data_IF_707975921200
#
_entry.id   IF_707975921200
#
_cell.length_a   1.000
_cell.length_b   1.000
_cell.length_c   1.000
_cell.angle_alpha   90.00
_cell.angle_beta   90.00
_cell.angle_gamma   90.00
#
_symmetry.space_group_name_H-M   'P 1'
#
loop_
_entity.id
_entity.type
_entity.pdbx_description
1 polymer ?
#
# COMPACT_ATOMS: atom_id res chain seq x y z
N UNK A 1 12.68 27.39 33.25
CA UNK A 1 14.16 27.54 33.23
C UNK A 1 14.57 26.31 32.55
N UNK A 2 14.68 26.11 31.42
CA UNK A 2 15.29 24.98 31.15
C UNK A 2 16.50 24.56 31.74
N UNK A 3 17.22 23.36 32.14
CA UNK A 3 18.37 22.89 32.42
C UNK A 3 19.47 22.62 31.18
N UNK A 4 19.62 23.45 30.16
CA UNK A 4 20.81 23.19 29.52
C UNK A 4 21.70 21.77 29.76
N UNK A 5 22.13 20.90 28.61
CA UNK A 5 22.61 19.83 28.86
C UNK A 5 23.93 20.01 29.24
N UNK A 6 24.65 19.21 30.39
CA UNK A 6 25.91 19.35 30.66
C UNK A 6 26.58 18.52 31.10
N UNK A 7 28.15 18.32 30.76
CA UNK A 7 28.86 17.27 30.90
C UNK A 7 29.68 17.36 32.07
N UNK A 8 29.80 16.43 33.24
CA UNK A 8 30.38 16.82 34.04
C UNK A 8 31.52 15.70 34.43
N UNK A 9 32.14 16.15 34.99
CA UNK A 9 33.57 15.36 35.34
C UNK A 9 34.72 15.19 34.62
N UNK A 10 35.64 14.57 33.99
CA UNK A 10 35.99 13.16 34.86
C UNK A 10 35.88 13.31 36.02
N UNK A 11 35.61 11.85 36.84
CA UNK A 11 35.38 11.63 38.22
C UNK A 11 35.86 10.48 38.76
N UNK A 12 36.88 10.12 39.45
CA UNK A 12 37.34 9.13 39.63
C UNK A 12 36.35 7.91 40.60
N UNK A 13 36.34 6.91 39.89
CA UNK A 13 35.54 5.79 39.88
C UNK A 13 36.27 4.22 40.36
N UNK A 14 36.70 4.19 41.67
CA UNK A 14 37.37 3.16 41.90
C UNK A 14 38.64 3.27 40.60
N UNK A 15 39.06 1.89 40.39
CA UNK A 15 40.62 2.20 39.23
C UNK A 15 39.77 2.26 37.64
N UNK A 16 38.40 3.11 37.71
CA UNK A 16 38.31 4.00 36.42
C UNK A 16 37.46 5.48 36.48
N UNK A 17 37.59 5.63 35.16
CA UNK A 17 36.94 7.19 35.33
C UNK A 17 35.58 7.70 34.98
N UNK A 18 34.15 8.26 35.69
CA UNK A 18 33.03 8.64 35.28
C UNK A 18 33.19 9.56 35.00
N UNK A 19 32.38 9.57 33.77
CA UNK A 19 31.55 11.10 32.96
C UNK A 19 30.14 11.17 33.38
N UNK A 20 29.21 11.89 34.06
CA UNK A 20 27.64 12.35 34.01
C UNK A 20 27.34 13.54 33.04
N UNK A 21 26.39 12.88 32.01
CA UNK A 21 25.76 13.60 31.11
C UNK A 21 24.78 14.11 32.24
N UNK A 22 23.96 15.17 31.86
CA UNK A 22 22.91 15.84 32.58
C UNK A 22 21.94 16.17 31.02
N UNK A 23 20.64 15.88 30.87
CA UNK A 23 20.01 16.47 30.08
C UNK A 23 18.74 16.54 30.81
N UNK A 24 18.11 17.88 30.72
CA UNK A 24 16.93 18.11 31.66
C UNK A 24 17.25 16.96 33.70
N UNK A 25 16.33 16.61 33.35
CA UNK A 25 16.24 15.03 34.50
C UNK A 25 16.67 14.25 33.58
N UNK A 26 17.13 14.25 32.77
CA UNK A 26 18.08 12.67 32.70
C UNK A 26 19.53 12.57 32.90
N UNK A 27 20.10 11.82 33.78
CA UNK A 27 21.35 11.76 33.92
C UNK A 27 22.20 9.90 33.98
N UNK A 28 22.94 10.58 32.80
CA UNK A 28 23.70 9.16 32.04
C UNK A 28 25.15 8.96 32.99
N UNK A 29 25.59 8.19 33.78
CA UNK A 29 26.95 7.99 33.34
C UNK A 29 27.53 7.54 32.48
N UNK A 30 28.63 7.74 32.10
CA UNK A 30 29.64 6.76 31.13
C UNK A 30 30.65 6.16 31.77
N UNK A 31 31.81 5.16 31.84
CA UNK A 31 32.94 5.19 32.45
C UNK A 31 33.87 4.76 31.62
N UNK A 32 35.36 5.12 31.59
CA UNK A 32 36.07 5.03 30.82
C UNK A 32 37.70 4.44 31.65
N UNK A 33 38.34 3.93 30.93
CA UNK A 33 39.20 3.13 31.81
C UNK A 33 40.74 3.94 32.25
N UNK A 34 41.01 5.29 31.57
CA UNK A 34 42.03 5.94 31.73
C UNK A 34 41.10 7.49 31.96
N UNK A 35 42.07 8.45 32.38
CA UNK A 35 41.45 9.53 32.95
C UNK A 35 41.73 10.50 31.21
N UNK A 36 42.37 9.92 30.58
CA UNK A 36 42.80 10.74 29.20
C UNK A 36 41.61 10.22 28.03
N UNK A 37 40.94 8.89 28.43
CA UNK A 37 39.97 8.33 27.83
C UNK A 37 38.61 9.19 28.02
N UNK A 38 38.72 9.27 29.86
CA UNK A 38 38.14 10.05 30.34
C UNK A 38 37.70 11.65 29.80
N UNK A 39 38.43 12.39 29.50
CA UNK A 39 39.09 13.98 28.88
C UNK A 39 38.19 13.43 27.47
N UNK A 40 38.97 12.81 26.81
CA UNK A 40 38.03 12.58 24.68
C UNK A 40 36.71 12.30 24.92
N UNK A 41 36.60 11.89 25.76
CA UNK A 41 35.07 11.08 26.13
C UNK A 41 34.20 12.41 26.06
N UNK A 42 34.24 13.62 27.62
CA UNK A 42 33.88 14.27 27.71
C UNK A 42 34.04 15.55 26.68
N UNK A 43 34.74 15.60 26.22
CA UNK A 43 35.32 16.86 25.39
C UNK A 43 34.26 16.47 23.68
N UNK A 44 34.56 15.28 23.42
CA UNK A 44 33.81 14.76 22.20
C UNK A 44 32.10 15.12 22.78
N UNK A 45 31.51 14.82 23.64
CA UNK A 45 30.41 14.72 24.06
C UNK A 45 30.21 16.45 24.38
N UNK A 46 30.77 17.44 24.90
CA UNK A 46 30.86 18.88 24.75
C UNK A 46 30.89 19.30 23.69
N UNK A 47 31.63 18.57 22.30
CA UNK A 47 31.42 18.85 21.03
C UNK A 47 29.74 18.39 20.26
N UNK A 48 29.66 17.41 20.97
CA UNK A 48 28.53 17.06 21.05
C UNK A 48 26.78 18.12 20.72
N UNK A 49 26.86 18.72 22.42
CA UNK A 49 26.36 19.44 22.89
C UNK A 49 25.96 20.97 21.83
N UNK A 50 27.23 21.19 21.81
CA UNK A 50 27.84 22.37 21.26
C UNK A 50 26.73 22.28 19.45
N UNK A 51 27.46 21.29 18.75
CA UNK A 51 26.52 21.33 17.77
C UNK A 51 25.39 21.31 18.01
N UNK A 52 24.29 19.87 18.74
CA UNK A 52 22.96 20.53 19.09
C UNK A 52 22.55 21.68 18.88
N UNK A 53 22.99 22.49 20.17
CA UNK A 53 22.33 24.04 20.64
C UNK A 53 22.37 24.81 19.26
N UNK A 54 23.31 25.02 18.27
CA UNK A 54 23.23 25.66 17.23
C UNK A 54 22.36 25.02 15.81
N UNK A 55 22.01 23.94 15.73
CA UNK A 55 21.28 23.24 14.74
C UNK A 55 20.10 23.64 14.33
N UNK A 56 19.51 24.50 13.91
CA UNK A 56 18.14 24.26 13.22
C UNK A 56 17.34 23.34 12.87
N UNK A 57 15.89 23.53 12.67
CA UNK A 57 15.18 22.11 12.29
C UNK A 57 15.29 22.43 10.61
N UNK A 58 15.31 23.56 10.27
CA UNK A 58 15.08 23.78 8.79
C UNK A 58 16.25 22.86 8.54
N UNK A 59 17.63 22.85 8.69
CA UNK A 59 19.00 22.68 8.42
C UNK A 59 19.02 21.13 8.34
N UNK A 60 18.56 20.55 9.76
CA UNK A 60 18.29 19.15 9.93
C UNK A 60 16.99 18.34 9.04
N UNK A 61 15.92 19.26 8.58
CA UNK A 61 15.38 18.46 7.81
C UNK A 61 15.23 18.55 6.17
N UNK A 62 16.01 19.52 5.89
CA UNK A 62 17.15 19.30 4.34
C UNK A 62 18.01 18.09 4.49
N UNK A 63 18.80 18.44 5.31
CA UNK A 63 19.95 16.80 5.80
C UNK A 63 19.18 15.48 5.70
N UNK A 64 17.83 15.52 6.54
CA UNK A 64 17.61 14.29 6.77
C UNK A 64 16.61 13.84 5.25
N UNK A 65 16.19 14.72 4.82
CA UNK A 65 15.62 14.55 3.39
C UNK A 65 16.66 13.92 2.45
N UNK A 66 17.68 14.41 2.34
CA UNK A 66 18.85 14.33 1.33
C UNK A 66 19.50 12.87 1.71
N UNK A 67 19.50 12.23 3.05
CA UNK A 67 19.69 11.25 3.54
C UNK A 67 19.22 10.22 3.27
N UNK A 68 17.36 10.79 3.21
CA UNK A 68 16.47 9.87 2.42
C UNK A 68 16.53 9.18 1.27
N UNK A 69 17.01 10.34 0.35
CA UNK A 69 17.15 10.36 -1.29
C UNK A 69 18.59 9.54 -1.35
N UNK A 70 19.83 9.25 -0.90
CA UNK A 70 21.05 8.95 -1.14
C UNK A 70 20.86 7.26 -0.44
N UNK A 71 19.95 7.08 0.53
CA UNK A 71 19.76 5.36 0.78
C UNK A 71 18.31 5.23 -0.45
N UNK A 72 18.53 5.91 -1.38
CA UNK A 72 17.50 5.07 -2.16
C UNK A 72 16.05 5.01 -2.39
N UNK A 73 15.36 6.14 -1.26
CA UNK A 73 14.41 6.20 -1.25
C UNK A 73 13.53 7.33 -2.17
N UNK A 74 12.78 6.99 -2.80
CA UNK A 74 12.26 8.10 -4.43
C UNK A 74 12.24 9.50 -3.69
N UNK A 75 12.33 10.12 -4.44
CA UNK A 75 12.16 11.62 -3.89
C UNK A 75 10.85 11.99 -4.16
N UNK A 76 9.79 11.76 -4.83
CA UNK A 76 8.42 11.39 -4.43
C UNK A 76 7.85 11.07 -3.26
N UNK A 77 8.70 10.37 -2.48
CA UNK A 77 8.24 9.79 -1.15
C UNK A 77 9.34 10.54 -0.08
N UNK A 78 10.21 11.34 -0.36
CA UNK A 78 11.08 12.55 0.07
C UNK A 78 10.22 13.47 0.14
N UNK A 79 9.61 14.38 -0.99
CA UNK A 79 9.14 15.26 -0.99
C UNK A 79 7.78 15.21 -0.18
N UNK A 80 6.90 14.40 0.10
CA UNK A 80 5.77 13.62 0.69
C UNK A 80 6.20 13.67 2.19
N UNK A 81 7.44 13.39 2.63
CA UNK A 81 7.83 13.51 3.82
C UNK A 81 8.05 15.11 4.43
N UNK A 82 8.69 15.92 3.31
CA UNK A 82 8.48 17.66 3.57
C UNK A 82 7.58 17.85 3.37
N UNK A 83 6.85 17.35 2.69
CA UNK A 83 5.40 18.35 3.17
C UNK A 83 4.31 18.08 4.20
N UNK A 84 4.89 17.02 4.99
CA UNK A 84 4.29 16.87 6.01
C UNK A 84 5.01 17.41 6.80
N UNK A 85 6.25 17.19 7.35
CA UNK A 85 7.01 17.93 8.47
C UNK A 85 7.64 19.45 8.43
N UNK A 86 7.17 19.84 7.20
CA UNK A 86 7.70 21.05 7.00
C UNK A 86 6.73 21.78 8.00
N UNK A 87 5.49 21.77 7.61
CA UNK A 87 4.29 22.79 8.20
C UNK A 87 4.06 22.45 9.45
N UNK A 88 4.74 21.66 10.14
CA UNK A 88 4.62 20.47 11.98
C UNK A 88 5.36 20.85 12.74
N UNK A 89 6.94 21.45 12.00
CA UNK A 89 8.18 22.17 12.64
C UNK A 89 8.49 23.02 13.19
N UNK A 90 8.84 23.77 13.83
CA UNK A 90 9.42 25.07 14.39
C UNK A 90 10.51 25.04 13.83
N UNK A 91 10.66 25.72 12.21
CA UNK A 91 11.71 25.71 11.40
C UNK A 91 13.25 26.45 11.63
N UNK A 92 12.84 27.36 12.46
CA UNK A 92 13.83 28.31 12.74
C UNK A 92 14.52 28.11 14.69
N UNK A 93 13.86 27.42 14.58
CA UNK A 93 14.17 26.59 16.38
C UNK A 93 15.15 26.03 16.16
N UNK A 94 15.75 25.75 17.21
CA UNK A 94 16.93 24.80 17.26
C UNK A 94 16.01 23.37 17.52
N UNK A 95 16.98 22.01 17.21
CA UNK A 95 15.88 20.40 17.37
C UNK A 95 16.13 20.60 19.49
N UNK A 96 16.73 21.40 20.09
CA UNK A 96 16.14 21.11 21.36
C UNK A 96 15.15 21.73 22.06
N UNK A 97 14.87 22.50 21.17
CA UNK A 97 13.75 23.43 21.27
C UNK A 97 12.10 22.38 22.05
N UNK A 98 11.86 21.31 21.49
CA UNK A 98 10.96 20.49 21.79
C UNK A 98 11.46 19.67 22.62
N UNK A 99 10.98 19.76 23.88
CA UNK A 99 10.92 18.91 25.15
C UNK A 99 9.88 18.14 24.47
N UNK A 100 9.59 16.65 25.50
CA UNK A 100 8.61 16.16 25.70
C UNK A 100 7.31 16.54 25.95
N UNK A 101 6.92 17.83 27.26
CA UNK A 101 5.47 18.32 26.82
C UNK A 101 5.12 19.27 26.08
N UNK A 102 6.21 19.32 25.06
CA UNK A 102 5.98 20.47 23.96
C UNK A 102 5.57 19.25 22.46
N UNK A 103 6.14 18.08 22.55
CA UNK A 103 6.05 17.13 21.25
C UNK A 103 4.57 16.28 21.69
N UNK A 104 4.22 16.17 22.92
CA UNK A 104 2.81 16.14 23.29
C UNK A 104 1.57 16.79 23.23
N UNK A 105 1.72 18.00 23.16
CA UNK A 105 1.05 19.46 22.83
C UNK A 105 0.78 19.59 21.78
N UNK A 106 1.86 19.51 20.54
CA UNK A 106 2.04 19.66 19.36
C UNK A 106 1.14 18.66 18.75
N UNK A 107 0.99 16.92 19.07
CA UNK A 107 0.41 16.36 18.79
C UNK A 107 -1.00 16.16 18.74
N UNK A 108 -0.98 16.94 20.12
CA UNK A 108 -2.67 17.00 20.37
C UNK A 108 -2.98 18.32 19.86
N UNK A 109 -2.70 19.04 19.42
CA UNK A 109 -3.00 20.49 18.16
C UNK A 109 -3.16 19.82 16.78
N UNK A 110 -2.27 19.33 16.85
CA UNK A 110 -2.38 18.65 14.84
C UNK A 110 -3.53 17.78 14.97
N UNK A 111 -3.80 16.32 16.20
CA UNK A 111 -5.39 16.00 15.93
C UNK A 111 -6.28 16.39 15.98
N UNK A 112 -6.02 17.73 16.16
CA UNK A 112 -7.70 19.24 16.34
C UNK A 112 -7.54 19.72 15.20
N UNK A 113 -6.85 19.56 14.19
CA UNK A 113 -6.28 20.63 12.80
C UNK A 113 -7.34 19.90 11.77
N UNK A 114 -7.64 20.65 10.97
CA UNK A 114 -9.17 21.05 9.95
C UNK A 114 -8.26 20.81 8.68
N UNK A 115 -9.01 20.23 7.63
CA UNK A 115 -8.68 20.39 5.91
C UNK A 115 -9.34 22.12 5.64
N UNK A 116 -8.97 22.24 4.56
CA UNK A 116 -9.48 23.63 4.13
C UNK A 116 -10.87 23.55 4.17
N UNK A 117 -11.59 22.27 3.77
CA UNK A 117 -12.99 22.02 3.80
C UNK A 117 -14.08 22.49 5.36
N UNK A 118 -12.99 22.24 6.64
CA UNK A 118 -13.02 22.48 7.72
C UNK A 118 -13.58 20.96 8.35
N UNK A 119 -13.65 20.15 7.51
CA UNK A 119 -13.33 18.38 7.72
C UNK A 119 -12.18 18.20 8.73
N UNK A 120 -12.38 17.52 9.29
CA UNK A 120 -11.15 17.28 10.79
C UNK A 120 -10.50 16.24 9.48
N UNK A 121 -9.15 16.40 10.05
CA UNK A 121 -7.85 15.48 9.91
C UNK A 121 -8.24 13.67 9.65
N UNK A 122 -8.17 12.80 9.58
CA UNK A 122 -8.12 11.71 9.74
C UNK A 122 -7.23 11.18 10.43
N UNK A 123 -7.53 10.10 11.55
CA UNK A 123 -6.61 9.47 12.35
C UNK A 123 -5.48 8.78 11.72
N UNK A 124 -5.68 8.44 10.52
CA UNK A 124 -4.36 8.04 9.59
C UNK A 124 -3.45 8.87 9.04
N UNK A 125 -3.64 10.44 8.95
CA UNK A 125 -2.76 11.06 8.92
C UNK A 125 -1.70 12.11 9.34
N UNK A 126 -2.48 12.06 11.08
CA UNK A 126 -1.74 12.50 12.04
C UNK A 126 -0.89 10.97 12.87
N UNK A 127 -1.56 9.75 12.78
CA UNK A 127 -0.79 8.79 13.36
C UNK A 127 0.44 8.50 12.38
N UNK A 128 0.20 8.59 10.73
CA UNK A 128 1.65 8.81 9.83
C UNK A 128 2.26 10.15 9.87
N UNK A 129 1.88 11.02 10.25
CA UNK A 129 2.82 12.24 10.79
C UNK A 129 3.81 11.79 12.30
N UNK A 130 3.05 11.57 13.25
CA UNK A 130 3.84 11.12 14.28
C UNK A 130 5.10 9.53 14.24
N UNK A 131 4.35 8.93 13.35
CA UNK A 131 5.35 7.90 12.81
C UNK A 131 6.79 8.42 11.83
N UNK A 132 6.65 9.77 10.96
CA UNK A 132 7.88 10.64 10.22
C UNK A 132 8.51 11.48 11.46
N UNK A 133 7.66 11.99 12.49
CA UNK A 133 8.48 12.89 13.73
C UNK A 133 9.73 11.89 14.28
N UNK A 134 9.02 10.46 14.41
CA UNK A 134 9.54 9.69 15.30
C UNK A 134 10.83 9.26 14.56
N UNK A 135 10.30 8.65 13.58
CA UNK A 135 11.61 8.40 12.14
C UNK A 135 12.93 9.74 12.05
N UNK A 136 12.54 10.92 12.12
CA UNK A 136 13.19 12.10 11.93
C UNK A 136 13.97 12.13 13.29
N UNK A 137 13.83 11.97 14.10
CA UNK A 137 14.49 11.99 15.55
C UNK A 137 15.20 11.41 15.88
N UNK A 138 15.06 9.70 15.59
CA UNK A 138 15.60 8.48 15.44
C UNK A 138 17.22 8.99 14.03
N UNK A 139 16.69 9.75 13.39
CA UNK A 139 17.94 9.72 12.32
C UNK A 139 18.55 10.77 13.06
N UNK A 140 18.16 11.84 14.16
CA UNK A 140 19.14 12.91 14.41
C UNK A 140 19.74 12.18 15.44
N UNK A 141 19.00 11.24 16.30
CA UNK A 141 19.89 10.53 17.27
C UNK A 141 21.34 9.91 17.01
N UNK A 142 21.12 9.22 15.59
CA UNK A 142 22.13 8.78 14.94
C UNK A 142 23.28 9.32 15.10
N UNK A 143 22.88 10.88 14.14
CA UNK A 143 23.74 11.80 13.66
C UNK A 143 24.61 12.81 14.85
N UNK A 144 23.78 11.71 16.30
CA UNK A 144 24.19 12.26 17.29
C UNK A 144 24.22 13.84 17.00
N UNK A 145 23.08 14.15 16.97
CA UNK A 145 22.25 15.80 16.58
C UNK A 145 21.40 16.10 18.14
N UNK A 146 20.73 14.54 18.27
CA UNK A 146 20.03 14.69 19.80
C UNK A 146 20.55 13.36 20.57
N UNK A 147 20.18 13.76 22.08
CA UNK A 147 20.45 12.30 22.86
C UNK A 147 19.37 11.55 22.95
N UNK A 148 17.93 12.15 22.90
CA UNK A 148 16.68 11.69 23.07
C UNK A 148 15.58 12.08 22.43
N UNK A 149 15.11 11.30 21.80
CA UNK A 149 13.42 11.75 21.20
C UNK A 149 12.54 11.72 22.14
N UNK A 150 11.99 13.21 21.92
CA UNK A 150 10.74 13.93 22.47
C UNK A 150 9.65 13.17 22.05
N UNK A 151 9.29 13.01 20.97
CA UNK A 151 8.24 12.32 20.89
C UNK A 151 8.03 10.46 20.89
N UNK A 152 9.16 10.16 21.70
CA UNK A 152 9.27 8.66 22.17
C UNK A 152 7.76 8.28 22.87
N UNK A 153 7.50 8.83 23.58
CA UNK A 153 6.50 8.05 24.86
C UNK A 153 4.70 9.03 24.14
N UNK A 154 4.94 9.91 23.10
CA UNK A 154 3.97 10.48 22.57
C UNK A 154 2.66 9.11 21.74
N UNK A 155 2.09 8.73 22.16
CA UNK A 155 1.16 7.82 21.65
C UNK A 155 -0.13 8.33 20.53
N UNK A 156 -0.10 7.24 19.82
CA UNK A 156 -1.32 7.80 18.58
C UNK A 156 -2.52 7.98 19.51
N UNK A 157 -3.59 9.18 18.72
CA UNK A 157 -5.23 8.59 19.26
C UNK A 157 -6.22 8.69 18.15
N UNK A 158 -7.30 7.81 18.77
CA UNK A 158 -8.03 6.98 17.53
C UNK A 158 -7.57 6.22 17.15
N UNK A 159 -8.89 5.78 16.40
CA UNK A 159 -8.39 4.72 15.89
C UNK A 159 -8.54 4.49 14.17
N UNK A 160 -7.35 4.30 13.71
CA UNK A 160 -7.30 4.21 12.11
C UNK A 160 -8.13 3.83 11.39
N UNK A 161 -8.91 4.09 10.22
CA UNK A 161 -9.79 3.59 9.30
C UNK A 161 -9.35 1.89 9.03
N UNK A 162 -10.52 1.22 9.15
CA UNK A 162 -9.75 -0.50 9.24
C UNK A 162 -10.85 -0.66 7.45
N UNK A 163 -9.85 -1.08 6.22
CA UNK A 163 -10.59 -0.99 5.15
C UNK A 163 -10.58 0.33 4.47
N UNK A 164 -11.33 0.10 3.03
CA UNK A 164 -11.71 1.00 2.51
C UNK A 164 -12.92 0.51 1.90
N UNK A 165 -14.30 1.58 1.57
CA UNK A 165 -15.18 1.15 1.38
C UNK A 165 -15.56 0.32 -0.11
N UNK A 166 -15.81 -0.71 -0.83
CA UNK A 166 -15.56 -1.48 -1.63
C UNK A 166 -17.12 -2.00 -2.09
N UNK A 167 -17.51 -1.96 -3.44
CA UNK A 167 -18.76 -1.98 -4.29
C UNK A 167 -19.36 -3.33 -3.81
N UNK A 168 -20.49 -3.42 -4.07
CA UNK A 168 -21.17 -4.85 -3.74
C UNK A 168 -21.15 -5.58 -5.05
N UNK A 169 -21.94 -7.10 -5.11
CA UNK A 169 -21.45 -7.38 -6.69
C UNK A 169 -22.20 -6.88 -8.00
N UNK A 170 -23.35 -6.24 -7.23
CA UNK A 170 -24.46 -5.86 -8.14
C UNK A 170 -24.30 -4.05 -8.54
N UNK A 171 -23.52 -3.25 -7.96
CA UNK A 171 -22.69 -2.43 -7.88
C UNK A 171 -21.34 -2.72 -8.78
N UNK A 172 -20.65 -3.41 -8.42
CA UNK A 172 -19.82 -3.69 -9.38
C UNK A 172 -20.31 -4.31 -10.91
N UNK A 173 -21.00 -4.92 -10.98
CA UNK A 173 -21.96 -5.26 -12.01
C UNK A 173 -22.31 -4.27 -12.80
N UNK A 174 -23.03 -3.22 -12.44
CA UNK A 174 -23.42 -1.80 -13.28
C UNK A 174 -22.16 -1.60 -13.24
N UNK A 175 -21.39 -0.80 -12.70
CA UNK A 175 -19.68 -0.07 -12.62
C UNK A 175 -19.13 -0.60 -13.89
N UNK A 176 -19.21 -2.25 -14.07
CA UNK A 176 -18.26 -2.94 -15.33
C UNK A 176 -18.87 -2.65 -16.74
N UNK A 177 -20.13 -3.10 -16.68
CA UNK A 177 -21.35 -3.17 -17.66
C UNK A 177 -20.89 -1.59 -18.57
N UNK A 178 -21.11 -0.54 -17.71
CA UNK A 178 -20.79 0.95 -18.10
C UNK A 178 -19.50 0.98 -18.62
N UNK A 179 -18.43 0.68 -17.83
CA UNK A 179 -16.82 0.66 -18.26
C UNK A 179 -16.57 0.12 -19.79
N UNK A 180 -17.32 -1.23 -19.86
CA UNK A 180 -16.84 -1.80 -20.38
C UNK A 180 -17.68 -0.88 -21.92
N UNK A 181 -18.49 -0.20 -21.94
CA UNK A 181 -19.06 0.70 -23.45
C UNK A 181 -18.11 1.27 -23.46
N UNK A 182 -17.83 2.23 -22.73
CA UNK A 182 -17.25 3.76 -22.36
C UNK A 182 -15.62 3.03 -23.34
N UNK A 183 -14.67 1.95 -22.82
CA UNK A 183 -13.43 1.44 -23.13
C UNK A 183 -13.62 0.94 -24.52
N UNK A 184 -14.69 0.53 -25.13
CA UNK A 184 -15.12 0.12 -26.70
C UNK A 184 -14.56 1.62 -27.30
N UNK A 185 -14.72 2.55 -26.72
CA UNK A 185 -14.82 4.10 -27.35
C UNK A 185 -13.01 4.07 -26.57
N UNK A 186 -11.69 3.93 -26.41
CA UNK A 186 -10.55 4.04 -26.42
C UNK A 186 -10.41 4.89 -25.09
N UNK A 187 -11.70 4.73 -23.85
CA UNK A 187 -11.35 5.40 -22.58
C UNK A 187 -10.25 4.41 -22.12
N UNK A 188 -9.21 5.67 -21.68
CA UNK A 188 -8.28 5.17 -21.01
C UNK A 188 -8.27 4.92 -19.50
N UNK A 189 -9.02 6.08 -19.14
CA UNK A 189 -9.81 6.03 -17.79
C UNK A 189 -10.59 4.62 -17.58
N UNK A 190 -11.73 4.29 -17.92
CA UNK A 190 -12.36 3.43 -17.92
C UNK A 190 -11.97 1.99 -18.26
N UNK A 191 -11.10 1.78 -19.13
CA UNK A 191 -9.94 0.09 -19.12
C UNK A 191 -9.33 -0.03 -18.15
N UNK A 192 -8.58 1.40 -17.67
CA UNK A 192 -7.91 0.89 -16.71
C UNK A 192 -8.11 0.19 -14.97
N UNK A 193 -9.88 1.24 -15.11
CA UNK A 193 -10.69 0.44 -14.30
C UNK A 193 -11.07 -0.99 -14.09
N UNK A 194 -11.52 -1.51 -15.46
CA UNK A 194 -11.45 -2.68 -15.62
C UNK A 194 -10.47 -3.70 -15.23
N UNK A 195 -9.07 -3.17 -15.90
CA UNK A 195 -7.87 -4.09 -15.77
C UNK A 195 -7.70 -3.90 -13.83
N UNK A 196 -8.28 -2.97 -12.87
CA UNK A 196 -8.07 -2.98 -11.61
C UNK A 196 -9.21 -4.22 -11.16
N UNK A 197 -10.45 -4.45 -12.07
CA UNK A 197 -11.16 -5.69 -11.34
C UNK A 197 -11.21 -6.39 -11.57
N UNK A 198 -10.70 -7.02 -12.83
CA UNK A 198 -10.76 -8.15 -13.61
C UNK A 198 -8.82 -8.62 -12.86
N UNK A 199 -8.06 -7.71 -13.37
CA UNK A 199 -6.49 -7.88 -13.15
C UNK A 199 -5.78 -8.20 -11.30
N UNK A 200 -6.64 -7.07 -10.80
CA UNK A 200 -6.10 -6.63 -10.20
C UNK A 200 -4.59 -6.00 -9.58
N UNK A 201 -4.68 -5.28 -10.92
CA UNK A 201 -3.62 -4.14 -11.17
C UNK A 201 -3.82 -3.24 -10.24
N UNK A 202 -2.45 -2.60 -9.86
CA UNK A 202 -2.68 -1.36 -8.77
C UNK A 202 -2.65 -0.36 -10.06
N UNK A 203 -3.17 0.86 -9.62
CA UNK A 203 -3.47 2.20 -10.45
C UNK A 203 -2.30 2.16 -11.17
N UNK A 204 -1.51 2.62 -11.13
CA UNK A 204 -0.03 3.02 -11.85
C UNK A 204 0.19 1.39 -12.55
N UNK A 205 0.00 0.32 -12.07
CA UNK A 205 0.81 -0.89 -12.52
C UNK A 205 -0.51 -0.63 -14.51
N UNK A 206 -1.63 -0.61 -13.86
CA UNK A 206 -2.42 -0.01 -15.13
C UNK A 206 -2.14 1.10 -16.34
N UNK A 207 -1.51 1.73 -15.64
CA UNK A 207 -1.15 2.90 -16.58
C UNK A 207 -0.07 2.90 -17.55
N UNK A 208 0.76 2.51 -16.74
CA UNK A 208 2.34 2.25 -17.46
C UNK A 208 2.54 0.91 -18.01
N UNK A 209 1.62 0.33 -18.29
CA UNK A 209 1.61 -0.65 -19.56
C UNK A 209 1.62 -0.69 -20.95
N UNK A 210 2.68 -1.60 -21.77
CA UNK A 210 2.81 -1.02 -22.69
C UNK A 210 2.44 -2.00 -23.78
N UNK A 211 2.07 -2.15 -24.72
CA UNK A 211 1.55 -3.01 -26.31
C UNK A 211 2.53 -4.27 -26.22
N UNK A 212 3.52 -4.34 -26.25
CA UNK A 212 4.60 -5.39 -25.63
C UNK A 212 4.49 -6.58 -24.06
N UNK A 213 3.69 -5.80 -23.73
CA UNK A 213 3.12 -6.67 -22.53
C UNK A 213 1.91 -7.44 -22.43
N UNK A 214 0.98 -7.33 -23.37
CA UNK A 214 0.25 -8.52 -23.86
C UNK A 214 1.43 -9.42 -25.02
N UNK A 215 0.89 -10.05 -24.49
CA UNK A 215 1.53 -11.54 -24.93
C UNK A 215 0.16 -13.19 -25.44
N UNK A 216 0.65 -13.69 -25.73
CA UNK A 216 0.00 -14.78 -26.77
C UNK A 216 -1.50 -14.30 -27.05
N UNK A 217 -1.55 -13.40 -28.27
CA UNK A 217 -2.60 -12.95 -28.94
C UNK A 217 -3.69 -11.95 -27.87
N UNK A 218 -3.10 -11.45 -26.52
CA UNK A 218 -3.80 -10.94 -25.36
C UNK A 218 -4.26 -11.73 -24.35
N UNK A 219 -3.99 -12.42 -24.63
CA UNK A 219 -4.32 -13.40 -23.13
C UNK A 219 -3.68 -13.22 -22.17
N UNK A 220 -2.41 -13.00 -22.31
CA UNK A 220 -1.68 -12.86 -21.00
C UNK A 220 -1.23 -11.46 -20.82
N UNK A 221 -0.98 -10.83 -19.89
CA UNK A 221 -0.38 -9.43 -19.50
C UNK A 221 0.70 -9.68 -18.83
N UNK A 222 1.87 -9.40 -18.92
CA UNK A 222 3.07 -9.38 -18.57
C UNK A 222 2.87 -8.33 -17.81
N UNK A 223 3.15 -8.01 -15.80
CA UNK A 223 3.79 -7.18 -15.29
C UNK A 223 5.00 -7.20 -14.76
N UNK A 224 6.08 -6.05 -15.81
CA UNK A 224 7.60 -6.73 -15.70
C UNK A 224 8.51 -5.87 -14.37
N UNK A 225 7.38 -5.05 -13.74
CA UNK A 225 7.86 -4.32 -12.90
C UNK A 225 7.08 -3.61 -11.65
N UNK A 226 7.84 -3.40 -10.56
CA UNK A 226 6.40 -2.77 -10.05
C UNK A 226 7.20 -2.15 -7.98
N UNK A 227 6.27 -1.77 -7.24
CA UNK A 227 6.87 -1.27 -6.16
C UNK A 227 7.48 -2.55 -5.46
N UNK A 228 7.09 -3.84 -5.28
CA UNK A 228 8.08 -4.83 -4.69
C UNK A 228 8.62 -5.47 -5.74
N UNK A 229 9.33 -6.69 -4.81
CA UNK A 229 10.43 -7.62 -5.61
C UNK A 229 9.10 -8.67 -6.05
N UNK A 230 8.04 -8.92 -5.23
CA UNK A 230 6.88 -9.80 -5.85
C UNK A 230 6.04 -9.23 -7.24
N UNK A 231 6.14 -7.94 -7.71
CA UNK A 231 5.56 -7.51 -8.62
C UNK A 231 5.37 -8.00 -9.95
N UNK A 232 6.57 -8.67 -10.61
CA UNK A 232 6.94 -9.31 -11.81
C UNK A 232 5.68 -10.62 -11.86
N UNK A 233 4.89 -10.22 -12.68
CA UNK A 233 4.22 -11.68 -12.90
C UNK A 233 3.62 -11.84 -14.33
N UNK A 234 2.58 -12.64 -14.52
CA UNK A 234 1.95 -12.84 -15.52
C UNK A 234 0.21 -13.16 -15.36
N UNK A 235 -0.79 -12.47 -15.52
CA UNK A 235 -2.38 -12.08 -15.52
C UNK A 235 -2.88 -13.01 -17.04
N UNK A 236 -3.56 -13.78 -16.88
CA UNK A 236 -4.24 -14.31 -17.87
C UNK A 236 -5.47 -12.85 -17.90
N UNK A 237 -5.75 -12.60 -18.91
CA UNK A 237 -7.13 -11.91 -19.62
C UNK A 237 -8.16 -12.48 -19.49
N UNK A 238 -8.87 -12.14 -19.17
CA UNK A 238 -10.83 -12.47 -19.46
C UNK A 238 -10.95 -11.98 -21.12
N UNK A 239 -11.70 -12.80 -21.50
CA UNK A 239 -11.91 -12.76 -22.76
C UNK A 239 -12.82 -11.09 -23.41
N UNK A 240 -13.69 -10.83 -22.46
CA UNK A 240 -14.37 -10.13 -22.44
C UNK A 240 -13.36 -8.56 -22.10
N UNK A 241 -12.34 -8.53 -21.91
CA UNK A 241 -11.21 -7.80 -21.38
C UNK A 241 -9.91 -7.43 -22.86
N UNK A 242 -10.22 -8.80 -23.32
CA UNK A 242 -8.86 -9.27 -23.91
C UNK A 242 -9.19 -8.26 -25.36
N UNK A 243 -10.42 -8.61 -25.69
CA UNK A 243 -10.61 -7.55 -27.13
C UNK A 243 -10.41 -5.95 -26.77
N UNK A 244 -11.11 -5.35 -25.57
CA UNK A 244 -10.82 -3.85 -25.36
C UNK A 244 -9.42 -3.73 -25.29
N UNK A 245 -8.72 -4.27 -24.85
CA UNK A 245 -7.00 -4.07 -24.73
C UNK A 245 -6.50 -4.57 -25.91
N UNK A 246 -7.28 -5.50 -26.69
CA UNK A 246 -6.27 -4.98 -28.42
C UNK A 246 -6.97 -4.29 -29.07
N UNK A 247 -8.09 -3.52 -29.34
CA UNK A 247 -8.57 -2.45 -29.64
C UNK A 247 -7.48 -1.37 -29.27
N UNK A 248 -7.05 -1.43 -27.59
CA UNK A 248 -6.45 -0.33 -27.57
C UNK A 248 -4.92 -0.17 -28.06
N UNK A 249 -4.52 -1.89 -28.26
CA UNK A 249 -3.15 -2.09 -28.71
C UNK A 249 -2.91 -1.71 -30.38
N UNK A 250 -4.22 -2.00 -31.31
CA UNK A 250 -4.27 -1.98 -33.10
C UNK A 250 -3.38 -0.57 -33.39
N UNK A 251 -3.03 -0.78 -33.96
CA UNK A 251 -1.86 -0.36 -35.17
C UNK A 251 -0.37 0.83 -34.23
N UNK A 252 -0.40 0.40 -33.23
CA UNK A 252 0.80 0.89 -32.24
C UNK A 252 1.94 0.15 -32.32
N UNK A 253 3.20 1.08 -31.92
CA UNK A 253 4.48 -0.08 -31.63
C UNK A 253 4.62 -0.71 -30.32
N UNK A 254 5.27 -1.70 -30.41
CA UNK A 254 5.15 -2.29 -29.27
C UNK A 254 5.57 -1.70 -27.72
N UNK A 255 6.75 -0.79 -28.07
CA UNK A 255 6.80 -0.12 -27.05
C UNK A 255 5.75 1.28 -26.34
N UNK A 256 4.69 1.42 -27.32
CA UNK A 256 4.03 2.42 -27.19
C UNK A 256 2.74 2.10 -26.21
N UNK A 257 2.37 3.51 -25.53
CA UNK A 257 1.66 3.20 -23.86
C UNK A 257 0.14 2.30 -24.31
N UNK A 258 0.07 1.09 -23.73
CA UNK A 258 -1.37 0.53 -24.28
C UNK A 258 -2.37 1.19 -23.86
N UNK A 259 -2.42 2.46 -23.18
CA UNK A 259 -3.73 3.41 -22.33
C UNK A 259 -2.93 4.28 -23.34
N UNK A 260 -3.92 5.55 -23.95
CA UNK A 260 -3.03 6.78 -24.69
C UNK A 260 -2.84 6.41 -25.98
N UNK A 261 -2.74 7.86 -26.60
CA UNK A 261 -2.29 7.71 -28.13
C UNK A 261 -1.02 7.28 -27.74
N UNK A 262 -0.22 7.15 -29.57
CA UNK A 262 1.11 6.71 -29.28
C UNK A 262 2.23 8.22 -29.67
N UNK A 263 3.07 7.91 -28.35
CA UNK A 263 4.07 9.09 -28.55
C UNK A 263 3.92 10.23 -26.70
N UNK A 264 2.46 10.28 -26.68
CA UNK A 264 1.47 10.91 -25.33
C UNK A 264 2.98 10.39 -24.10
N UNK A 265 2.53 11.44 -22.98
CA UNK A 265 2.84 11.28 -21.78
C UNK A 265 2.04 10.27 -21.02
N UNK A 266 2.34 9.46 -20.37
CA UNK A 266 1.65 7.96 -19.81
C UNK A 266 0.52 8.89 -18.60
N UNK A 267 -0.45 8.55 -18.60
CA UNK A 267 -1.75 9.12 -17.73
C UNK A 267 -1.34 8.71 -16.73
N UNK A 268 -1.32 9.86 -16.11
CA UNK A 268 -1.43 10.18 -14.49
C UNK A 268 -2.55 9.17 -13.51
N UNK A 269 -2.28 8.30 -12.30
CA UNK A 269 -3.75 7.86 -11.59
C UNK A 269 -5.26 9.11 -11.58
N UNK A 270 -4.99 9.98 -11.88
CA UNK A 270 -5.85 11.50 -11.57
C UNK A 270 -7.09 11.09 -12.78
N UNK A 271 -6.62 10.40 -13.82
CA UNK A 271 -7.11 9.76 -14.93
C UNK A 271 -8.63 8.74 -14.25
N UNK A 272 -8.11 8.07 -13.79
CA UNK A 272 -8.65 7.05 -13.17
C UNK A 272 -9.73 7.53 -12.14
N UNK A 273 -8.63 8.10 -11.11
CA UNK A 273 -9.69 8.73 -10.18
C UNK A 273 -10.80 9.49 -10.33
N UNK A 274 -10.75 9.95 -11.87
CA UNK A 274 -11.42 11.24 -12.27
C UNK A 274 -12.86 10.26 -12.48
N UNK A 275 -12.27 9.51 -13.48
CA UNK A 275 -13.66 8.83 -14.35
C UNK A 275 -14.21 8.00 -13.35
N UNK A 276 -13.38 7.19 -12.38
CA UNK A 276 -14.19 6.68 -11.37
C UNK A 276 -15.09 6.95 -10.84
N UNK A 277 -14.65 8.05 -10.19
CA UNK A 277 -15.63 9.73 -9.68
C UNK A 277 -16.86 9.84 -10.49
N UNK A 278 -16.71 10.06 -11.76
CA UNK A 278 -17.79 10.03 -13.03
C UNK A 278 -18.93 9.04 -13.02
N UNK A 279 -18.07 7.81 -12.68
CA UNK A 279 -19.04 6.83 -13.16
C UNK A 279 -20.06 6.38 -12.10
N UNK A 280 -19.46 6.65 -10.65
CA UNK A 280 -19.43 6.22 -9.65
C UNK A 280 -21.26 7.01 -9.15
N UNK A 281 -20.85 8.40 -10.19
CA UNK A 281 -21.88 9.73 -9.55
C UNK A 281 -22.87 9.80 -10.65
N UNK A 282 -22.78 8.80 -11.65
CA UNK A 282 -23.54 8.81 -13.13
C UNK A 282 -24.57 7.67 -12.82
N UNK A 283 -23.70 6.37 -11.92
CA UNK A 283 -24.87 5.21 -11.83
C UNK A 283 -25.35 5.20 -9.85
N UNK A 284 -25.29 6.31 -9.43
CA UNK A 284 -25.45 6.58 -7.86
C UNK A 284 -25.41 5.25 -7.49
N UNK A 285 -23.68 4.84 -7.15
CA UNK A 285 -22.88 3.99 -6.93
C UNK A 285 -22.05 4.95 -5.19
N UNK A 286 -22.16 3.67 -4.50
CA UNK A 286 -20.66 4.55 -3.43
C UNK A 286 -19.51 5.26 -4.03
N UNK A 287 -19.13 6.37 -3.63
CA UNK A 287 -17.63 6.95 -3.83
C UNK A 287 -16.41 5.79 -3.49
N UNK A 288 -16.23 5.71 -4.10
CA UNK A 288 -15.02 4.34 -3.94
C UNK A 288 -13.81 4.62 -4.36
N UNK A 289 -12.70 4.38 -4.06
CA UNK A 289 -11.22 4.66 -4.64
C UNK A 289 -10.44 3.66 -5.40
N UNK A 290 -9.57 4.23 -6.78
CA UNK A 290 -8.85 3.08 -7.14
C UNK A 290 -8.64 1.62 -6.73
N UNK A 291 -7.90 2.00 -5.16
CA UNK A 291 -7.34 1.15 -4.84
C UNK A 291 -8.54 -0.32 -4.12
N UNK A 292 -9.51 0.87 -3.70
CA UNK A 292 -10.48 -0.13 -3.51
C UNK A 292 -11.38 -1.34 -4.92
N UNK A 293 -10.83 -1.02 -5.84
CA UNK A 293 -11.23 -1.90 -7.02
C UNK A 293 -10.46 -3.39 -7.34
N UNK A 294 -9.03 -2.98 -6.39
CA UNK A 294 -8.31 -4.27 -6.17
C UNK A 294 -8.57 -4.94 -5.12
N UNK A 295 -8.79 -3.89 -4.20
CA UNK A 295 -10.16 -4.98 -3.43
C UNK A 295 -11.03 -5.45 -3.47
N UNK A 296 -11.88 -5.37 -4.36
CA UNK A 296 -12.87 -5.94 -4.75
C UNK A 296 -12.21 -7.52 -5.87
N UNK A 297 -11.52 -7.20 -6.54
CA UNK A 297 -10.43 -8.37 -6.90
C UNK A 297 -10.73 -9.26 -6.30
N UNK A 298 -9.83 -8.60 -5.14
CA UNK A 298 -9.13 -9.85 -3.97
C UNK A 298 -10.55 -10.58 -3.47
N UNK A 299 -11.53 -9.88 -3.24
CA UNK A 299 -12.91 -10.36 -2.16
C UNK A 299 -13.65 -11.21 -3.41
N UNK A 300 -13.87 -10.79 -4.68
CA UNK A 300 -14.02 -12.01 -5.14
C UNK A 300 -13.42 -13.25 -5.96
N UNK A 301 -12.18 -12.86 -5.87
CA UNK A 301 -11.57 -14.34 -5.97
C UNK A 301 -11.40 -15.37 -5.01
N UNK A 302 -11.48 -13.98 -3.39
CA UNK A 302 -11.62 -15.52 -2.38
C UNK A 302 -13.30 -15.60 -2.01
N UNK A 303 -13.71 -15.01 -2.46
CA UNK A 303 -15.26 -15.70 -2.56
C UNK A 303 -15.80 -16.53 -3.62
N UNK A 304 -15.06 -16.92 -4.76
CA UNK A 304 -14.84 -17.63 -6.18
C UNK A 304 -13.81 -18.83 -5.17
N UNK A 305 -13.05 -18.73 -4.20
CA UNK A 305 -12.77 -20.56 -3.35
C UNK A 305 -11.24 -20.16 -3.88
N UNK A 306 -10.65 -19.28 -4.46
CA UNK A 306 -8.93 -18.93 -4.63
C UNK A 306 -8.32 -18.82 -2.97
N UNK A 307 -7.15 -19.36 -3.10
CA UNK A 307 -6.66 -19.25 -1.62
C UNK A 307 -6.19 -17.90 -1.38
N UNK A 308 -5.98 -17.75 -0.16
CA UNK A 308 -5.19 -16.20 -0.01
C UNK A 308 -4.02 -16.17 -0.40
N UNK A 309 -3.27 -17.33 -0.57
CA UNK A 309 -2.18 -17.45 -1.34
C UNK A 309 -2.01 -17.27 -2.61
N UNK A 310 -2.89 -17.89 -3.22
CA UNK A 310 -3.09 -17.58 -4.86
C UNK A 310 -3.36 -15.91 -4.63
N UNK A 311 -4.29 -15.58 -4.14
CA UNK A 311 -4.55 -13.85 -4.02
C UNK A 311 -3.61 -13.38 -4.37
N UNK A 312 -2.57 -13.08 -3.23
CA UNK A 312 -1.72 -12.51 -2.76
C UNK A 312 -0.67 -12.62 -4.24
N UNK A 313 -0.43 -13.78 -4.52
CA UNK A 313 0.59 -14.02 -5.62
C UNK A 313 0.28 -13.01 -7.08
N UNK A 314 -1.46 -13.52 -7.27
CA UNK A 314 -1.89 -12.27 -8.36
C UNK A 314 -1.84 -11.00 -8.09
N UNK A 315 -1.94 -10.74 -6.86
CA UNK A 315 -2.05 -9.42 -6.41
C UNK A 315 -0.49 -8.95 -6.87
N UNK A 316 0.95 -9.70 -6.53
CA UNK A 316 2.60 -8.99 -6.07
C UNK A 316 1.79 -8.88 -4.95
N UNK A 317 1.66 -8.94 -3.95
CA UNK A 317 1.79 -9.10 -2.47
C UNK A 317 3.08 -9.24 -1.92
N UNK A 318 4.22 -8.64 -1.34
CA UNK A 318 5.15 -8.63 -0.65
C UNK A 318 4.97 -10.24 0.35
N UNK A 319 3.86 -9.98 0.85
CA UNK A 319 3.59 -10.95 2.38
C UNK A 319 1.93 -10.99 2.05
N UNK A 320 1.60 -12.71 2.82
CA UNK A 320 0.32 -13.38 2.51
C UNK A 320 -0.58 -11.99 3.74
N UNK A 321 0.13 -11.56 4.97
CA UNK A 321 -0.24 -11.06 5.79
C UNK A 321 -0.82 -9.44 5.54
N UNK A 322 -0.15 -9.32 4.11
CA UNK A 322 -1.31 -7.95 3.22
C UNK A 322 -2.69 -8.25 3.29
N UNK A 323 -2.63 -9.19 2.74
CA UNK A 323 -4.08 -9.94 1.71
C UNK A 323 -4.75 -10.61 2.94
N UNK A 324 -4.39 -10.90 4.28
CA UNK A 324 -5.26 -11.61 5.17
C UNK A 324 -6.07 -9.98 5.95
N UNK A 325 -5.30 -8.95 6.49
CA UNK A 325 -5.09 -7.74 6.99
C UNK A 325 -6.67 -7.15 6.11
N UNK A 326 -6.38 -6.93 4.92
CA UNK A 326 -6.48 -5.95 4.07
C UNK A 326 -8.43 -6.62 3.62
N UNK A 327 -8.64 -8.20 3.11
CA UNK A 327 -9.50 -8.77 2.56
C UNK A 327 -10.02 -9.84 3.20
N UNK A 328 -9.44 -10.68 4.36
CA UNK A 328 -9.76 -11.26 5.03
C UNK A 328 -11.09 -10.91 5.86
N UNK A 329 -11.85 -10.49 6.11
CA UNK A 329 -13.17 -10.17 6.73
C UNK A 329 -13.18 -11.59 7.18
N UNK A 330 -12.94 -12.27 8.14
CA UNK A 330 -13.08 -13.37 9.20
C UNK A 330 -14.28 -14.27 8.58
N UNK A 331 -15.57 -13.68 8.33
CA UNK A 331 -16.99 -14.32 8.18
C UNK A 331 -16.32 -14.79 5.82
N UNK A 332 -15.81 -13.84 5.55
CA UNK A 332 -15.16 -14.20 4.13
C UNK A 332 -15.14 -15.68 3.67
N UNK A 333 -13.51 -15.95 5.08
CA UNK A 333 -12.92 -17.17 4.72
C UNK A 333 -13.42 -18.25 5.48
N UNK A 334 -14.32 -17.91 6.71
CA UNK A 334 -15.34 -18.70 7.05
C UNK A 334 -16.31 -19.74 6.03
N UNK A 335 -16.89 -18.77 5.46
CA UNK A 335 -17.81 -19.33 4.76
C UNK A 335 -17.07 -19.65 3.43
N UNK A 336 -16.17 -19.69 2.73
CA UNK A 336 -15.87 -20.71 1.67
C UNK A 336 -15.37 -21.98 2.36
N UNK A 337 -14.92 -21.87 3.15
CA UNK A 337 -14.62 -23.42 3.61
C UNK A 337 -16.03 -24.13 4.27
N UNK A 338 -16.87 -23.49 4.14
CA UNK A 338 -18.23 -24.06 4.77
C UNK A 338 -18.80 -24.33 3.35
N UNK A 339 -19.03 -23.80 2.67
CA UNK A 339 -19.54 -23.75 1.20
C UNK A 339 -18.80 -25.33 0.47
N UNK A 340 -17.52 -24.88 0.46
CA UNK A 340 -16.21 -26.12 0.01
C UNK A 340 -17.08 -27.59 0.30
N UNK A 341 -16.78 -27.66 2.08
CA UNK A 341 -17.07 -28.68 3.02
C UNK A 341 -18.56 -29.18 2.40
N UNK A 342 -19.27 -27.97 2.66
CA UNK A 342 -20.96 -28.45 1.59
C UNK A 342 -20.90 -28.99 0.74
N UNK A 343 -20.27 -28.64 -0.59
CA UNK A 343 -20.07 -28.46 -2.04
C UNK A 343 -19.70 -30.45 -1.83
N UNK A 344 -18.50 -30.39 -1.06
CA UNK A 344 -17.58 -32.15 -1.10
C UNK A 344 -18.84 -32.93 -0.63
N UNK A 345 -19.45 -32.63 0.33
CA UNK A 345 -20.07 -33.80 1.08
C UNK A 345 -21.43 -33.61 0.37
N UNK A 346 -21.75 -33.00 -0.20
CA UNK A 346 -23.00 -32.92 -1.22
C UNK A 346 -22.87 -33.57 -2.28
N UNK A 347 -21.59 -33.67 -3.21
CA UNK A 347 -21.26 -34.34 -4.47
C UNK A 347 -21.66 -35.73 -4.52
N UNK A 348 -21.92 -36.42 -3.63
CA UNK A 348 -21.44 -38.10 -3.11
C UNK A 348 -23.39 -38.13 -3.40
N UNK A 349 -24.58 -37.53 -3.67
CA UNK A 349 -25.97 -37.60 -4.12
C UNK A 349 -26.34 -37.31 -5.81
N UNK A 350 -25.09 -36.59 -6.23
CA UNK A 350 -25.80 -36.11 -7.34
C UNK A 350 -25.55 -37.27 -8.45
N UNK A 351 -24.83 -38.40 -8.30
CA UNK A 351 -24.93 -39.38 -9.23
C UNK A 351 -25.94 -39.80 -10.71
N UNK A 352 -27.49 -39.36 -9.90
CA UNK A 352 -28.75 -39.03 -10.51
C UNK A 352 -28.59 -37.98 -12.05
N UNK A 353 -28.39 -37.23 -11.61
CA UNK A 353 -28.66 -35.72 -12.41
C UNK A 353 -27.94 -35.87 -12.81
N UNK A 354 -26.42 -36.27 -13.12
CA UNK A 354 -25.50 -35.72 -13.89
C UNK A 354 -26.11 -36.83 -15.35
N UNK A 355 -26.56 -38.32 -15.05
CA UNK A 355 -26.47 -38.88 -15.88
C UNK A 355 -27.67 -38.76 -16.67
N UNK A 356 -28.61 -38.00 -16.28
CA UNK A 356 -30.05 -37.48 -16.71
C UNK A 356 -29.91 -36.38 -17.16
N UNK A 357 -29.00 -35.70 -17.06
CA UNK A 357 -28.76 -34.34 -17.89
C UNK A 357 -27.99 -34.98 -19.41
N UNK A 358 -27.06 -36.14 -19.04
CA UNK A 358 -26.03 -36.37 -20.10
C UNK A 358 -26.97 -37.09 -20.87
N UNK A 359 -28.58 -38.10 -20.27
CA UNK A 359 -29.13 -38.72 -21.34
C UNK A 359 -30.36 -37.94 -22.02
N UNK A 360 -30.66 -36.63 -21.56
CA UNK A 360 -31.22 -35.76 -22.24
C UNK A 360 -30.45 -35.20 -23.59
N UNK A 361 -29.11 -34.46 -23.05
CA UNK A 361 -28.04 -33.73 -24.21
C UNK A 361 -27.97 -35.16 -25.40
N UNK A 362 -28.00 -36.53 -24.71
CA UNK A 362 -27.75 -37.17 -26.09
C UNK A 362 -28.77 -37.60 -26.91
N UNK A 363 -30.22 -37.45 -26.41
CA UNK A 363 -31.46 -37.65 -26.68
C UNK A 363 -31.35 -36.64 -27.31
N UNK A 364 -31.57 -35.31 -27.30
CA UNK A 364 -31.46 -33.81 -28.37
C UNK A 364 -30.49 -33.87 -29.11
N UNK A 365 -28.98 -34.68 -29.12
CA UNK A 365 -28.20 -34.44 -29.61
C UNK A 365 -28.08 -35.54 -30.87
N UNK A 366 -28.39 -36.73 -30.71
CA UNK A 366 -28.01 -37.98 -31.30
C UNK A 366 -29.72 -38.19 -32.40
N UNK A 367 -29.27 -38.50 -33.88
CA UNK A 367 -30.45 -39.38 -34.48
C UNK A 367 -30.66 -40.50 -33.75
N UNK A 368 -31.79 -41.13 -34.52
CA UNK A 368 -32.67 -42.88 -33.64
C UNK A 368 -31.92 -43.70 -33.65
N UNK A 369 -31.11 -43.82 -35.11
CA UNK A 369 -29.72 -44.33 -35.64
C UNK A 369 -28.71 -44.74 -34.60
N UNK A 370 -28.11 -43.12 -34.48
CA UNK A 370 -26.79 -43.45 -33.55
C UNK A 370 -27.06 -43.41 -32.03
N UNK A 371 -27.98 -43.56 -31.72
CA UNK A 371 -28.93 -43.95 -30.12
C UNK A 371 -29.03 -45.49 -30.01
N UNK A 372 -29.58 -46.26 -31.27
CA UNK A 372 -29.45 -47.74 -31.51
C UNK A 372 -28.17 -47.95 -31.49
N UNK A 373 -27.48 -47.48 -32.13
CA UNK A 373 -25.18 -47.96 -32.56
C UNK A 373 -25.06 -47.91 -30.86
N UNK A 374 -25.14 -46.66 -30.02
CA UNK A 374 -25.11 -46.69 -28.78
C UNK A 374 -25.46 -47.57 -27.81
N UNK A 375 -27.06 -48.47 -28.33
CA UNK A 375 -27.35 -49.35 -27.14
C UNK A 375 -26.90 -50.55 -27.37
N UNK A 376 -26.02 -50.64 -28.50
CA UNK A 376 -25.80 -52.06 -28.59
C UNK A 376 -23.75 -52.23 -28.14
N UNK A 377 -23.66 -51.27 -28.04
CA UNK A 377 -22.14 -50.99 -27.73
C UNK A 377 -21.80 -50.87 -26.08
N UNK A 378 -23.11 -51.05 -25.22
CA UNK A 378 -22.89 -50.94 -23.79
C UNK A 378 -22.93 -52.63 -23.33
N UNK A 379 -22.38 -52.82 -22.40
CA UNK A 379 -22.52 -53.79 -21.69
C UNK A 379 -23.60 -54.18 -20.74
N UNK A 380 -24.44 -55.17 -20.81
CA UNK A 380 -25.34 -55.06 -20.15
C UNK A 380 -25.16 -55.16 -18.55
#
# INVERSE_FOLDING_TARGET
MQKSARVLGPYKNGDKWRIVMLDGDMRKALVADSYEAALALRDDLKGVIKKHIARSFEESLEEYLKNLVDRGVSRDTADKVQRMLRPFLPLDEPLTAIDADRAQQMYLDETKRTKSNGEPIANDSHHLLLRRIKHFYKWAISRRYMTSNPFAEVKPIGRPRRGKQQLRIDEARKLVATAMERAKTLDAGSTAILMQIFLGLRPTEALVRVVRDLDDEGRILWVPFGKTSNAKRRLQIPDALREVLLLHAKDKPADAPLLGPPGDRLHTRDIICYRLKLLCQQLGLPRVCPHSLRGLNATLALDAGATAQHVAAALGHASFATTARHYADASSVANVGLRRVAELLHTRSSTGTDLEQLATLLQTSLTGQELQRLRQLLPT
#
